data_IF_265355761000
#
_entry.id   IF_265355761000
#
_cell.length_a   1.000
_cell.length_b   1.000
_cell.length_c   1.000
_cell.angle_alpha   90.00
_cell.angle_beta   90.00
_cell.angle_gamma   90.00
#
_symmetry.space_group_name_H-M   'P 1'
#
loop_
_entity.id
_entity.type
_entity.pdbx_description
1 polymer ?
#
# COMPACT_ATOMS: atom_id res chain seq x y z
N UNK A 1 -9.10 14.75 -33.59
CA UNK A 1 -10.48 14.64 -33.04
C UNK A 1 -9.62 13.75 -32.02
N UNK A 2 -9.62 14.45 -30.78
CA UNK A 2 -9.10 13.59 -29.51
C UNK A 2 -10.17 13.07 -29.00
N UNK A 3 -10.82 11.75 -29.34
CA UNK A 3 -11.33 11.02 -28.90
C UNK A 3 -11.96 11.23 -27.41
N UNK A 4 -12.96 10.67 -26.94
CA UNK A 4 -13.35 10.84 -25.49
C UNK A 4 -12.61 9.90 -24.76
N UNK A 5 -11.74 10.03 -23.66
CA UNK A 5 -10.77 9.66 -22.66
C UNK A 5 -11.56 9.39 -21.32
N UNK A 6 -11.76 8.46 -21.04
CA UNK A 6 -11.83 8.27 -19.28
C UNK A 6 -10.73 7.93 -18.69
N UNK A 7 -10.97 9.15 -17.07
CA UNK A 7 -9.79 9.26 -16.72
C UNK A 7 -10.14 8.36 -15.28
N UNK A 8 -11.42 8.62 -15.12
CA UNK A 8 -11.94 7.93 -13.57
C UNK A 8 -13.18 7.72 -14.05
N UNK A 9 -13.84 6.38 -13.40
CA UNK A 9 -15.19 6.20 -12.87
C UNK A 9 -15.35 6.20 -11.26
N UNK A 10 -16.54 6.39 -10.94
CA UNK A 10 -16.74 5.68 -9.70
C UNK A 10 -18.22 5.38 -9.24
N UNK A 11 -18.35 3.92 -8.69
CA UNK A 11 -19.15 2.78 -8.29
C UNK A 11 -19.39 2.96 -7.65
N UNK A 12 -21.13 3.57 -7.21
CA UNK A 12 -22.12 2.74 -5.47
C UNK A 12 -22.19 1.73 -6.39
N UNK A 13 -21.91 0.68 -5.68
CA UNK A 13 -22.20 -0.94 -6.07
C UNK A 13 -23.49 -1.25 -4.89
N UNK A 14 -23.63 -0.76 -3.99
CA UNK A 14 -24.96 -1.61 -3.48
C UNK A 14 -26.19 -0.28 -3.39
N UNK A 15 -25.84 0.55 -4.27
CA UNK A 15 -27.05 1.65 -4.26
C UNK A 15 -27.20 2.57 -2.96
N UNK A 16 -26.09 2.83 -2.14
CA UNK A 16 -26.71 3.39 -0.45
C UNK A 16 -26.18 4.54 -0.48
N UNK A 17 -25.33 5.18 -1.56
CA UNK A 17 -25.62 6.72 -2.24
C UNK A 17 -23.83 7.04 -1.63
N UNK A 18 -23.48 5.66 -1.32
CA UNK A 18 -21.40 5.76 -0.94
C UNK A 18 -20.94 5.33 -1.78
N UNK A 19 -19.86 6.02 -2.94
CA UNK A 19 -18.95 5.17 -3.34
C UNK A 19 -18.15 4.03 -2.61
N UNK A 20 -18.29 3.27 -3.42
CA UNK A 20 -17.29 2.06 -3.34
C UNK A 20 -15.74 1.84 -3.97
N UNK A 21 -15.83 2.27 -5.44
CA UNK A 21 -15.10 1.81 -5.88
C UNK A 21 -14.57 3.44 -7.57
N UNK A 22 -12.92 3.23 -7.23
CA UNK A 22 -13.23 4.35 -8.26
C UNK A 22 -11.85 3.72 -8.93
N UNK A 23 -11.90 3.60 -10.70
CA UNK A 23 -11.02 3.09 -11.45
C UNK A 23 -10.42 4.50 -11.94
N UNK A 24 -8.93 4.35 -12.35
CA UNK A 24 -8.22 5.14 -13.08
C UNK A 24 -7.91 4.48 -14.09
N UNK A 25 -7.84 5.87 -15.04
CA UNK A 25 -7.21 4.87 -16.98
C UNK A 25 -6.58 5.69 -17.17
N UNK A 26 -5.70 4.51 -17.69
CA UNK A 26 -4.33 5.12 -18.46
C UNK A 26 -4.26 5.47 -19.83
N UNK A 27 -3.66 6.28 -20.66
CA UNK A 27 -3.45 6.76 -21.90
C UNK A 27 -4.45 6.00 -22.98
N UNK A 28 -3.96 4.65 -22.54
CA UNK A 28 -4.51 3.52 -23.47
C UNK A 28 -5.56 2.67 -22.80
N UNK A 29 -6.39 3.43 -22.29
CA UNK A 29 -8.18 3.12 -21.54
C UNK A 29 -7.92 1.97 -20.53
N UNK A 30 -6.24 1.40 -20.18
CA UNK A 30 -6.86 0.66 -19.30
C UNK A 30 -6.77 1.02 -17.62
N UNK A 31 -6.97 -0.19 -16.76
CA UNK A 31 -7.06 0.38 -15.55
C UNK A 31 -6.16 0.50 -15.28
N UNK A 32 -5.39 1.60 -14.40
CA UNK A 32 -3.99 1.68 -13.71
C UNK A 32 -4.17 1.00 -12.38
N UNK A 33 -5.25 1.90 -12.01
CA UNK A 33 -5.77 1.42 -10.36
C UNK A 33 -7.17 1.43 -10.14
N UNK A 34 -7.15 0.71 -8.96
CA UNK A 34 -8.63 0.61 -8.35
C UNK A 34 -8.72 1.55 -6.66
N UNK A 35 -9.23 2.03 -6.59
CA UNK A 35 -9.62 2.64 -5.17
C UNK A 35 -10.58 2.17 -4.44
N UNK A 36 -10.07 2.42 -3.46
CA UNK A 36 -11.62 2.13 -2.49
C UNK A 36 -11.44 2.62 -0.99
N UNK A 37 -12.51 2.42 -0.01
CA UNK A 37 -12.24 3.19 1.30
C UNK A 37 -12.14 2.00 2.04
N UNK A 38 -10.83 2.16 3.18
CA UNK A 38 -10.72 1.11 4.09
C UNK A 38 -11.82 1.07 5.42
N UNK A 39 -12.75 2.28 5.53
CA UNK A 39 -13.49 2.61 6.12
C UNK A 39 -14.94 2.61 6.03
N UNK A 40 -15.12 2.16 4.54
CA UNK A 40 -16.47 2.05 3.47
C UNK A 40 -17.30 2.90 4.09
N UNK A 41 -16.50 4.31 3.77
CA UNK A 41 -17.50 5.94 4.44
C UNK A 41 -17.44 6.54 3.03
N UNK A 42 -17.18 6.16 1.84
CA UNK A 42 -16.99 7.07 0.28
C UNK A 42 -15.91 8.01 0.35
N UNK A 43 -14.75 7.59 1.09
CA UNK A 43 -13.96 8.18 1.30
C UNK A 43 -12.63 7.47 0.92
N UNK A 44 -11.98 7.63 -0.58
CA UNK A 44 -10.90 6.88 -1.23
C UNK A 44 -10.07 6.89 -0.10
N UNK A 45 -9.26 5.75 -0.08
CA UNK A 45 -7.79 6.32 1.52
C UNK A 45 -7.04 4.99 1.06
N UNK A 46 -7.13 3.98 0.10
CA UNK A 46 -6.17 3.14 -0.88
C UNK A 46 -6.46 3.00 -1.92
N UNK A 47 -5.59 2.41 -2.73
CA UNK A 47 -5.78 1.76 -4.26
C UNK A 47 -4.71 0.43 -3.95
N UNK A 48 -5.31 -0.08 -5.39
CA UNK A 48 -4.91 -1.25 -5.51
C UNK A 48 -4.39 -1.40 -6.89
N UNK A 49 -2.96 -2.20 -7.33
CA UNK A 49 -2.95 -2.41 -8.81
C UNK A 49 -1.97 -3.84 -8.79
N UNK A 50 -2.73 -4.36 -9.64
CA UNK A 50 -2.50 -5.54 -10.21
C UNK A 50 -1.39 -6.25 -11.20
N UNK A 51 -0.89 -7.30 -11.05
CA UNK A 51 0.04 -8.03 -12.12
C UNK A 51 -0.58 -8.64 -13.21
N UNK A 52 0.13 -8.58 -14.20
CA UNK A 52 -0.23 -9.16 -15.52
C UNK A 52 -0.86 -10.35 -15.39
N UNK A 53 -1.23 -11.23 -14.45
CA UNK A 53 -1.65 -12.19 -13.90
C UNK A 53 -3.51 -11.91 -13.42
N UNK A 54 -3.19 -10.78 -13.31
CA UNK A 54 -4.90 -10.08 -12.21
C UNK A 54 -4.64 -10.59 -10.77
N UNK A 55 -3.46 -10.56 -10.41
CA UNK A 55 -3.35 -10.94 -8.90
C UNK A 55 -2.70 -9.42 -8.54
N UNK A 56 -3.37 -9.02 -6.80
CA UNK A 56 -2.79 -7.79 -6.53
C UNK A 56 -1.27 -7.99 -6.47
N UNK A 57 -0.20 -7.01 -6.85
CA UNK A 57 0.79 -6.60 -6.70
C UNK A 57 1.44 -5.85 -5.61
N UNK A 58 0.37 -4.69 -5.56
CA UNK A 58 0.72 -3.47 -4.59
C UNK A 58 -0.88 -2.84 -3.96
N UNK A 59 -1.18 -2.48 -2.85
CA UNK A 59 -1.61 -1.56 -2.39
C UNK A 59 -0.92 -0.14 -2.07
N UNK A 60 -1.05 0.98 -2.21
CA UNK A 60 -0.79 1.78 -1.60
C UNK A 60 -1.86 2.77 -0.79
N UNK A 61 -1.15 3.27 0.37
CA UNK A 61 -2.43 3.37 1.52
C UNK A 61 -2.18 5.22 1.66
N UNK A 62 -3.35 6.08 2.03
CA UNK A 62 -2.97 7.21 2.80
C UNK A 62 -3.48 6.81 4.35
N UNK A 63 -2.64 6.62 5.28
CA UNK A 63 -2.99 6.31 6.35
C UNK A 63 -3.64 7.11 7.38
N UNK A 64 -3.39 8.73 6.83
CA UNK A 64 -4.32 9.62 7.68
C UNK A 64 -5.35 9.58 6.92
N UNK A 65 -5.62 9.67 5.80
CA UNK A 65 -6.65 9.60 4.69
C UNK A 65 -6.73 10.79 4.18
N UNK A 66 -5.61 11.45 4.00
CA UNK A 66 -5.87 13.13 3.09
C UNK A 66 -5.54 12.49 1.64
N UNK A 67 -5.04 11.94 1.15
CA UNK A 67 -4.68 11.51 0.00
C UNK A 67 -3.59 11.48 -0.32
N UNK A 68 -2.43 11.44 0.46
CA UNK A 68 -1.02 11.50 0.58
C UNK A 68 -0.86 9.79 0.72
N UNK A 69 0.12 9.49 -0.16
CA UNK A 69 0.67 7.56 0.24
C UNK A 69 1.46 7.64 1.23
N UNK A 70 1.20 6.96 2.66
CA UNK A 70 2.31 6.93 3.67
C UNK A 70 2.45 5.79 3.63
N UNK A 71 1.82 4.87 3.03
CA UNK A 71 2.35 3.39 2.81
C UNK A 71 2.17 2.82 1.69
N UNK A 72 3.20 1.81 1.65
CA UNK A 72 3.11 1.04 0.30
C UNK A 72 3.32 -0.38 0.81
N UNK A 73 2.14 -1.30 0.32
CA UNK A 73 2.18 -3.10 0.22
C UNK A 73 2.15 -3.60 -0.57
N UNK A 74 3.25 -4.33 -0.36
CA UNK A 74 3.21 -5.57 -1.68
C UNK A 74 2.96 -6.64 -1.26
N UNK A 75 2.45 -7.53 -2.90
CA UNK A 75 2.05 -8.77 -2.75
C UNK A 75 2.61 -9.45 -3.76
N UNK A 76 2.42 -10.75 -3.07
CA UNK A 76 3.09 -12.23 -4.07
C UNK A 76 2.00 -12.99 -4.09
N UNK A 77 1.74 -13.48 -5.09
CA UNK A 77 0.48 -14.72 -4.71
C UNK A 77 -0.94 -14.61 -3.75
N UNK A 78 -1.37 -13.44 -3.69
CA UNK A 78 -1.93 -12.53 -3.03
C UNK A 78 -1.78 -12.76 -1.22
N UNK A 79 -0.49 -12.62 -1.14
CA UNK A 79 0.31 -13.00 0.23
C UNK A 79 1.02 -11.27 0.30
N UNK A 80 0.77 -10.93 1.52
CA UNK A 80 1.72 -9.48 1.61
C UNK A 80 3.35 -10.17 1.87
N UNK A 81 3.92 -9.42 1.15
CA UNK A 81 5.43 -9.57 1.47
C UNK A 81 6.48 -9.13 2.01
N UNK A 82 5.62 -7.87 2.18
CA UNK A 82 6.56 -6.43 2.33
C UNK A 82 5.96 -5.57 2.19
N UNK A 83 5.88 -4.18 3.38
CA UNK A 83 5.10 -3.17 3.49
C UNK A 83 6.38 -1.93 3.93
N UNK A 84 6.50 -0.49 3.02
CA UNK A 84 7.06 0.18 3.20
C UNK A 84 6.20 1.36 3.60
N UNK A 85 7.07 2.40 4.99
CA UNK A 85 5.91 3.44 5.65
C UNK A 85 7.02 4.51 5.62
N UNK A 86 6.28 5.29 5.48
CA UNK A 86 6.59 6.76 5.85
C UNK A 86 5.88 7.31 7.46
N UNK A 87 6.28 6.67 8.40
CA UNK A 87 5.46 7.31 9.77
C UNK A 87 5.33 8.45 10.33
N UNK A 88 6.09 9.67 9.94
CA UNK A 88 6.17 10.25 10.23
C UNK A 88 5.90 11.12 9.46
N UNK A 89 5.53 11.50 8.33
CA UNK A 89 4.84 12.15 7.26
C UNK A 89 5.61 13.06 6.57
N UNK A 90 7.29 13.27 6.43
CA UNK A 90 8.25 14.05 5.92
C UNK A 90 8.63 13.84 4.53
N UNK A 91 7.56 12.60 4.12
CA UNK A 91 7.68 12.43 2.81
C UNK A 91 9.24 11.24 2.39
N UNK A 92 9.88 10.60 3.30
CA UNK A 92 10.72 9.44 2.95
C UNK A 92 10.23 8.51 4.14
N UNK A 93 10.78 7.08 3.37
CA UNK A 93 9.98 6.31 4.12
C UNK A 93 11.09 5.69 5.23
N UNK A 94 10.91 5.26 6.35
CA UNK A 94 11.52 5.22 7.57
C UNK A 94 10.96 4.07 8.20
N UNK A 95 10.26 3.36 7.57
CA UNK A 95 10.00 1.90 8.17
C UNK A 95 9.92 0.90 7.44
N UNK A 96 10.25 -0.51 7.50
CA UNK A 96 9.67 -1.57 6.64
C UNK A 96 9.54 -2.67 6.97
N UNK A 97 8.88 -3.50 6.25
CA UNK A 97 8.45 -4.39 7.22
C UNK A 97 8.59 -5.88 5.93
N UNK A 98 8.63 -6.88 6.60
CA UNK A 98 8.88 -8.33 5.80
C UNK A 98 7.86 -9.14 6.48
N UNK A 99 7.41 -10.34 5.61
CA UNK A 99 6.33 -11.60 6.11
C UNK A 99 6.93 -12.65 5.78
N UNK A 100 6.60 -13.49 6.45
CA UNK A 100 6.83 -14.69 6.11
C UNK A 100 5.11 -15.69 6.45
N UNK A 101 4.78 -15.74 5.03
CA UNK A 101 3.31 -16.07 5.13
C UNK A 101 2.41 -14.83 6.17
N UNK A 102 1.60 -15.15 7.31
CA UNK A 102 0.75 -14.76 7.23
C UNK A 102 1.48 -13.66 8.77
N UNK A 103 3.06 -14.34 8.90
CA UNK A 103 3.72 -13.62 10.30
C UNK A 103 4.43 -12.70 9.65
N UNK A 104 4.35 -12.16 10.77
CA UNK A 104 5.50 -10.15 10.46
C UNK A 104 6.92 -11.56 10.75
N UNK A 105 7.93 -10.96 10.14
CA UNK A 105 9.29 -11.69 9.97
C UNK A 105 10.43 -10.69 10.37
N UNK A 106 10.29 -9.28 10.14
CA UNK A 106 10.89 -8.28 10.61
C UNK A 106 10.90 -6.58 10.48
N UNK A 107 11.18 -5.80 11.23
CA UNK A 107 10.56 -5.08 11.15
C UNK A 107 11.96 -3.83 10.97
N UNK A 108 12.18 -2.90 10.30
CA UNK A 108 13.64 -1.88 9.97
C UNK A 108 12.91 -0.53 9.84
N UNK A 109 14.07 0.03 11.04
CA UNK A 109 13.42 1.70 11.02
C UNK A 109 14.90 2.33 10.19
N UNK A 110 14.46 3.59 10.02
CA UNK A 110 15.76 4.65 9.90
C UNK A 110 15.04 5.66 10.87
N UNK A 111 16.03 5.77 12.18
CA UNK A 111 16.37 6.39 13.06
C UNK A 111 17.17 8.04 12.51
N UNK A 112 17.67 7.67 12.02
CA UNK A 112 18.73 8.79 11.55
C UNK A 112 18.33 9.25 10.51
N UNK A 113 17.49 9.26 9.90
CA UNK A 113 17.18 10.05 8.40
C UNK A 113 17.67 9.99 7.31
N UNK A 114 18.59 8.61 7.19
CA UNK A 114 19.56 8.57 5.97
C UNK A 114 18.86 7.46 4.89
N UNK A 115 17.82 7.49 4.27
CA UNK A 115 17.07 6.56 3.68
C UNK A 115 17.69 5.56 3.22
N UNK A 116 17.99 4.84 4.80
CA UNK A 116 18.48 3.45 4.57
C UNK A 116 18.25 3.17 6.50
N UNK A 117 17.79 1.70 6.55
CA UNK A 117 17.15 1.63 8.19
C UNK A 117 18.99 1.36 8.96
N UNK A 118 18.88 1.63 10.14
CA UNK A 118 20.18 1.41 11.24
C UNK A 118 19.77 0.65 12.19
N UNK A 119 18.10 -0.11 12.01
CA UNK A 119 17.75 -1.29 13.08
C UNK A 119 16.87 -2.32 12.43
N UNK A 120 17.04 -3.20 13.02
CA UNK A 120 15.72 -4.31 12.73
C UNK A 120 15.43 -5.21 14.07
N UNK A 121 14.15 -5.59 13.96
CA UNK A 121 13.13 -6.27 14.81
C UNK A 121 13.47 -7.00 13.88
N UNK A 122 13.66 -8.84 14.31
CA UNK A 122 13.46 -10.52 13.61
C UNK A 122 12.74 -11.04 14.56
N UNK A 123 11.71 -11.25 14.48
CA UNK A 123 11.38 -12.18 14.69
C UNK A 123 11.04 -13.68 14.38
N UNK A 124 11.45 -14.47 15.67
CA UNK A 124 11.70 -15.90 15.18
C UNK A 124 10.01 -16.74 14.84
N UNK A 125 10.26 -17.42 14.44
CA UNK A 125 8.43 -18.58 14.16
C UNK A 125 8.03 -19.34 15.94
N UNK A 126 9.49 -19.09 16.64
CA UNK A 126 9.20 -19.61 18.29
C UNK A 126 8.19 -18.48 18.86
N UNK A 127 8.31 -17.40 18.35
CA UNK A 127 7.64 -15.93 19.20
C UNK A 127 8.86 -15.61 19.83
N UNK A 128 10.50 -15.78 19.66
CA UNK A 128 11.31 -14.91 19.70
C UNK A 128 11.52 -13.53 19.07
N UNK A 129 12.07 -12.59 19.62
CA UNK A 129 12.78 -11.05 18.86
C UNK A 129 14.09 -10.76 19.40
N UNK A 130 15.04 -10.46 18.49
CA UNK A 130 16.03 -10.13 18.72
C UNK A 130 16.47 -9.08 17.70
N UNK A 131 16.76 -7.68 17.89
CA UNK A 131 17.63 -6.33 17.74
C UNK A 131 18.68 -6.35 17.18
N UNK A 132 18.96 -5.93 15.44
CA UNK A 132 19.79 -6.11 14.84
C UNK A 132 20.05 -4.54 14.56
N UNK A 133 21.42 -4.07 14.98
CA UNK A 133 22.29 -2.81 14.80
C UNK A 133 22.92 -2.70 13.17
N UNK A 134 22.34 -1.96 12.63
CA UNK A 134 22.65 -1.80 11.04
C UNK A 134 24.16 -0.85 11.12
N UNK A 135 25.13 -0.90 10.65
CA UNK A 135 26.14 -0.07 10.37
C UNK A 135 26.39 0.47 9.07
#
# INVERSE_FOLDING_TARGET
MDGTRVLRIEIDKDEDGTIDRWEYYGPDQNIEKVGFSRLRDGKEDAWSYTASDGSIARIDVSTKRDGKVTRIEHYDHEKLVTAEEDSNEDGRIDKWETYDGERLASVAFDTGNQGKPDRRLVYGSDGTAHLEVMK
#
